data_IF_830508499596
#
_entry.id   IF_830508499596
#
_cell.length_a   1.000
_cell.length_b   1.000
_cell.length_c   1.000
_cell.angle_alpha   90.00
_cell.angle_beta   90.00
_cell.angle_gamma   90.00
#
_symmetry.space_group_name_H-M   'P 1'
#
loop_
_entity.id
_entity.type
_entity.pdbx_description
1 polymer ?
#
# COMPACT_ATOMS: atom_id res chain seq x y z
N UNK A 1 -10.71 -15.31 3.06
CA UNK A 1 -9.03 -15.79 2.59
C UNK A 1 -9.36 -16.17 1.09
N UNK A 2 -9.26 -16.61 0.10
CA UNK A 2 -8.94 -16.61 -0.79
C UNK A 2 -7.81 -16.40 -1.74
N UNK A 3 -6.40 -17.01 -1.74
CA UNK A 3 -4.93 -17.21 -2.25
C UNK A 3 -4.17 -17.99 -2.43
N UNK A 4 -5.08 -18.90 -2.97
CA UNK A 4 -4.67 -20.33 -3.73
C UNK A 4 -4.84 -19.87 -5.30
N UNK A 5 -5.19 -18.94 -6.24
CA UNK A 5 -5.13 -18.71 -7.49
C UNK A 5 -3.47 -18.14 -7.75
N UNK A 6 -3.44 -19.28 -8.34
CA UNK A 6 -1.73 -18.98 -9.24
C UNK A 6 -0.72 -19.84 -8.50
N UNK A 7 -0.96 -20.91 -7.66
CA UNK A 7 0.51 -22.10 -7.58
C UNK A 7 0.32 -22.51 -8.62
N UNK A 8 2.03 -22.62 -9.30
CA UNK A 8 2.25 -23.80 -10.50
C UNK A 8 1.56 -25.20 -10.38
N UNK A 9 1.15 -25.34 -11.31
CA UNK A 9 0.56 -27.38 -11.49
C UNK A 9 1.63 -28.15 -10.43
N UNK A 10 3.39 -27.88 -11.08
CA UNK A 10 4.68 -28.83 -11.10
C UNK A 10 5.07 -28.49 -9.52
N UNK A 11 4.27 -27.80 -8.24
CA UNK A 11 4.62 -27.51 -7.09
C UNK A 11 5.30 -28.70 -6.57
N UNK A 12 6.50 -28.69 -6.21
CA UNK A 12 7.50 -29.53 -5.36
C UNK A 12 7.53 -29.74 -4.38
N UNK A 13 6.62 -28.87 -3.45
CA UNK A 13 6.76 -28.87 -1.61
C UNK A 13 5.15 -28.80 -1.41
N UNK A 14 4.97 -29.58 -0.45
CA UNK A 14 3.81 -29.55 -0.02
C UNK A 14 3.45 -28.14 1.11
N UNK A 15 2.04 -27.57 0.31
CA UNK A 15 1.58 -26.30 0.93
C UNK A 15 0.60 -26.52 2.36
N UNK A 16 1.19 -26.10 3.18
CA UNK A 16 0.54 -26.30 4.60
C UNK A 16 -0.07 -24.91 4.67
N UNK A 17 -1.78 -24.44 4.97
CA UNK A 17 -2.14 -23.02 5.15
C UNK A 17 -2.48 -23.09 6.65
N UNK A 18 -1.91 -22.81 7.31
CA UNK A 18 -2.13 -22.52 9.39
C UNK A 18 -3.24 -21.73 9.71
N UNK A 19 -3.79 -20.94 8.75
CA UNK A 19 -4.46 -19.42 8.69
C UNK A 19 -5.61 -19.71 8.30
N UNK A 20 -5.87 -20.86 7.36
CA UNK A 20 -6.69 -21.16 6.26
C UNK A 20 -8.53 -21.28 7.01
N UNK A 21 -8.42 -21.92 8.00
CA UNK A 21 -10.27 -21.46 9.75
C UNK A 21 -9.91 -20.42 9.58
N UNK A 22 -9.19 -18.92 9.58
CA UNK A 22 -9.49 -18.19 10.37
C UNK A 22 -10.12 -17.14 9.61
N UNK A 23 -10.70 -15.96 9.79
CA UNK A 23 -11.48 -14.95 9.47
C UNK A 23 -10.21 -14.10 9.73
N UNK A 24 -10.32 -12.63 9.32
CA UNK A 24 -9.41 -11.67 9.50
C UNK A 24 -8.79 -11.09 10.77
N UNK A 25 -10.07 -10.97 11.36
CA UNK A 25 -10.76 -10.58 12.65
C UNK A 25 -10.08 -11.56 13.57
N UNK A 26 -9.94 -12.82 13.52
CA UNK A 26 -9.27 -14.05 14.17
C UNK A 26 -7.77 -14.14 14.13
N UNK A 27 -7.42 -13.67 13.07
CA UNK A 27 -6.01 -13.77 12.66
C UNK A 27 -5.16 -12.46 13.03
N UNK A 28 -6.02 -11.39 13.29
CA UNK A 28 -5.25 -10.03 14.05
C UNK A 28 -5.68 -10.33 15.69
N UNK A 29 -6.38 -10.62 15.86
CA UNK A 29 -6.25 -11.51 17.69
C UNK A 29 -5.22 -12.31 17.98
N UNK A 30 -5.08 -13.20 16.78
CA UNK A 30 -4.11 -14.53 17.28
C UNK A 30 -2.64 -14.03 17.08
N UNK A 31 -2.00 -12.39 16.19
CA UNK A 31 -0.89 -11.72 16.11
C UNK A 31 -0.62 -11.10 16.89
N UNK A 32 -1.71 -10.44 17.70
CA UNK A 32 -1.54 -9.46 18.94
C UNK A 32 -1.41 -10.30 20.11
N UNK A 33 -2.21 -11.85 20.35
CA UNK A 33 -1.35 -13.02 21.60
C UNK A 33 -0.22 -13.38 21.15
N UNK A 34 0.22 -13.70 20.28
CA UNK A 34 1.50 -13.72 19.64
C UNK A 34 3.03 -12.92 20.23
N UNK A 35 2.20 -11.49 20.59
CA UNK A 35 3.14 -10.57 20.79
C UNK A 35 3.41 -9.61 19.49
N UNK A 36 2.93 -9.26 17.89
CA UNK A 36 3.40 -9.06 16.97
C UNK A 36 3.17 -7.46 17.76
N UNK A 37 3.99 -6.70 16.70
CA UNK A 37 3.61 -5.48 17.18
C UNK A 37 2.38 -4.96 16.63
N UNK A 38 1.41 -3.96 16.99
CA UNK A 38 0.05 -3.47 16.54
C UNK A 38 0.50 -2.95 15.43
N UNK A 39 1.38 -2.25 14.85
CA UNK A 39 1.54 -1.36 13.64
C UNK A 39 1.54 -2.61 12.40
N UNK A 40 1.91 -3.79 12.78
CA UNK A 40 2.09 -4.73 11.64
C UNK A 40 0.53 -5.62 11.92
N UNK A 41 0.22 -6.28 12.77
CA UNK A 41 -1.17 -6.64 13.09
C UNK A 41 -2.58 -5.67 12.53
N UNK A 42 -2.69 -4.58 12.31
CA UNK A 42 -3.60 -3.51 12.09
C UNK A 42 -3.10 -2.89 10.69
N UNK A 43 -2.19 -3.29 10.04
CA UNK A 43 -1.32 -2.44 8.89
C UNK A 43 -2.60 -2.63 8.05
N UNK A 44 -3.13 -1.51 7.07
CA UNK A 44 -3.77 -1.52 5.96
C UNK A 44 -3.25 -3.07 4.65
N UNK A 45 -4.27 -3.21 3.77
CA UNK A 45 -3.69 -4.14 3.13
C UNK A 45 -2.47 -3.73 2.01
N UNK A 46 -1.81 -4.40 1.67
CA UNK A 46 -0.82 -3.84 -0.07
C UNK A 46 -0.78 -5.20 -0.57
N UNK A 47 -1.14 -4.67 -2.16
CA UNK A 47 -0.78 -5.39 -3.06
C UNK A 47 0.08 -6.67 -2.85
N UNK A 48 -0.34 -7.00 -3.56
CA UNK A 48 0.75 -7.86 -4.31
C UNK A 48 1.95 -7.07 -5.57
N UNK A 49 1.55 -7.20 -6.60
CA UNK A 49 2.04 -5.92 -7.25
C UNK A 49 2.93 -4.76 -6.87
N UNK A 50 2.77 -4.58 -5.44
CA UNK A 50 2.93 -3.20 -4.45
C UNK A 50 2.97 -2.15 -5.35
N UNK A 51 3.94 -0.83 -5.56
CA UNK A 51 3.65 0.08 -6.23
C UNK A 51 3.69 0.00 -7.69
N UNK A 52 3.35 -1.26 -8.26
CA UNK A 52 3.29 -1.38 -9.53
C UNK A 52 2.52 -1.22 -10.02
N UNK A 53 1.03 -1.17 -9.24
CA UNK A 53 -0.43 -0.71 -9.78
C UNK A 53 -1.05 0.70 -9.28
N UNK A 54 0.33 1.58 -8.72
CA UNK A 54 0.02 2.89 -8.38
C UNK A 54 0.58 4.08 -9.01
N UNK A 55 1.25 3.37 -9.99
CA UNK A 55 2.02 4.38 -11.08
C UNK A 55 1.59 3.85 -12.13
N UNK A 56 0.71 4.73 -12.93
CA UNK A 56 -0.41 4.28 -14.47
C UNK A 56 0.84 4.78 -15.32
N UNK A 57 1.03 3.68 -16.11
CA UNK A 57 1.60 3.53 -17.36
C UNK A 57 3.18 3.43 -17.05
N UNK A 58 4.04 3.72 -17.69
CA UNK A 58 5.16 2.67 -17.57
C UNK A 58 5.87 3.22 -16.23
N UNK A 59 6.41 2.58 -15.74
CA UNK A 59 6.92 2.16 -14.02
C UNK A 59 8.42 2.61 -14.54
N UNK A 60 9.02 3.64 -13.82
CA UNK A 60 10.66 4.22 -13.83
C UNK A 60 10.93 4.21 -12.14
N UNK A 61 12.41 4.41 -11.54
CA UNK A 61 12.71 4.04 -10.90
C UNK A 61 12.31 5.46 -10.22
N UNK A 62 12.42 6.67 -11.01
CA UNK A 62 12.23 8.33 -10.69
C UNK A 62 10.64 8.52 -10.43
N UNK A 63 9.71 8.01 -11.01
CA UNK A 63 7.98 7.22 -10.77
C UNK A 63 8.20 6.97 -9.40
N UNK A 64 8.76 5.67 -8.98
CA UNK A 64 8.65 5.16 -7.99
C UNK A 64 9.01 5.64 -6.44
N UNK A 65 10.08 6.53 -6.85
CA UNK A 65 10.27 7.35 -5.92
C UNK A 65 9.70 8.35 -5.54
N UNK A 66 8.58 9.01 -6.64
CA UNK A 66 7.50 9.91 -6.01
C UNK A 66 6.62 9.48 -5.44
N UNK A 67 6.53 7.90 -5.20
CA UNK A 67 5.02 7.39 -4.64
C UNK A 67 4.97 6.92 -3.71
N UNK A 68 7.01 6.43 -3.81
CA UNK A 68 7.38 6.05 -2.51
C UNK A 68 7.16 7.60 -1.33
N UNK A 69 7.58 8.56 -1.37
CA UNK A 69 7.87 9.80 -0.59
C UNK A 69 6.19 10.19 -0.56
N UNK A 70 5.51 10.19 -1.40
CA UNK A 70 4.51 10.70 -0.80
C UNK A 70 3.55 9.79 -0.14
N UNK A 71 3.47 8.50 -0.09
CA UNK A 71 3.01 7.77 0.17
C UNK A 71 3.67 7.51 1.50
N UNK A 72 4.85 7.46 1.74
CA UNK A 72 5.25 7.60 3.54
C UNK A 72 4.57 9.04 3.95
N UNK A 73 4.82 10.43 3.20
CA UNK A 73 4.07 11.32 4.30
C UNK A 73 2.86 11.11 4.09
N UNK A 74 1.90 10.62 3.71
CA UNK A 74 0.22 10.50 3.42
C UNK A 74 0.12 9.76 4.71
N UNK A 75 0.96 8.54 5.06
CA UNK A 75 0.85 7.65 6.27
C UNK A 75 1.17 8.12 6.98
N UNK A 76 2.30 9.65 7.60
CA UNK A 76 2.70 9.96 8.75
C UNK A 76 1.51 10.34 9.13
N UNK A 77 1.12 11.42 8.07
CA UNK A 77 0.11 12.15 8.26
C UNK A 77 -1.58 11.73 8.82
N UNK A 78 -1.81 10.56 8.27
CA UNK A 78 -3.15 9.99 8.52
C UNK A 78 -2.61 9.39 10.06
N UNK A 79 -1.42 8.62 10.56
CA UNK A 79 -1.08 8.62 11.85
C UNK A 79 -1.36 9.46 12.67
N UNK A 80 -0.48 10.89 11.93
CA UNK A 80 -0.62 11.97 13.29
C UNK A 80 -1.87 12.11 13.15
N UNK A 81 -3.03 12.31 12.42
CA UNK A 81 -4.43 12.70 12.43
C UNK A 81 -5.40 11.68 13.49
N UNK A 82 -4.45 10.56 13.83
CA UNK A 82 -5.42 8.91 14.69
C UNK A 82 -5.99 8.29 14.11
N UNK A 83 -6.58 8.40 12.46
CA UNK A 83 -7.20 7.99 11.44
C UNK A 83 -6.83 6.67 10.85
N UNK A 84 -5.65 6.01 11.59
CA UNK A 84 -4.97 4.61 10.52
C UNK A 84 -6.11 3.65 11.28
N UNK A 85 -7.16 3.37 11.95
CA UNK A 85 -8.11 2.57 11.99
C UNK A 85 -9.35 2.59 11.57
N UNK A 86 -9.73 4.27 10.97
CA UNK A 86 -10.73 4.64 10.44
C UNK A 86 -11.06 4.84 9.25
N UNK A 87 -10.18 4.40 8.35
CA UNK A 87 -9.71 4.57 7.10
C UNK A 87 -9.17 2.64 6.56
N UNK A 88 -9.64 2.53 5.89
CA UNK A 88 -9.76 1.18 5.65
C UNK A 88 -8.59 0.91 4.56
N UNK A 89 -8.26 1.98 3.71
CA UNK A 89 -6.94 1.83 3.32
C UNK A 89 -6.85 2.74 2.16
N UNK A 90 -5.66 3.50 2.79
CA UNK A 90 -5.24 5.09 2.06
C UNK A 90 -3.80 4.94 1.25
N UNK A 91 -3.53 5.27 0.38
CA UNK A 91 -2.71 5.56 -0.75
C UNK A 91 -2.14 6.53 -1.61
N UNK A 92 -1.23 6.86 -1.91
CA UNK A 92 -1.17 7.85 -3.54
C UNK A 92 -0.90 6.95 -4.25
N UNK A 93 -1.10 7.52 -5.57
CA UNK A 93 -1.50 7.04 -7.07
C UNK A 93 -0.20 8.40 -7.74
N UNK A 94 -0.21 7.57 -8.69
CA UNK A 94 0.92 9.30 -10.04
C UNK A 94 0.13 8.26 -11.15
N UNK A 95 -1.04 9.46 -11.59
CA UNK A 95 -1.91 9.11 -12.81
C UNK A 95 -1.31 9.37 -14.01
N UNK A 96 0.33 10.07 -13.94
CA UNK A 96 1.23 10.56 -15.23
C UNK A 96 1.04 11.68 -15.81
N UNK A 97 0.01 12.61 -14.76
CA UNK A 97 -0.68 13.92 -14.90
C UNK A 97 0.64 14.67 -14.74
N UNK A 98 0.99 15.56 -15.52
CA UNK A 98 1.86 17.01 -15.14
C UNK A 98 1.23 18.00 -14.88
N UNK A 99 1.35 18.88 -13.92
CA UNK A 99 0.56 20.30 -13.64
C UNK A 99 1.70 21.44 -13.76
N UNK A 100 1.27 22.67 -13.72
CA UNK A 100 1.96 23.56 -14.01
C UNK A 100 2.26 24.49 -12.54
N UNK A 101 3.50 24.66 -11.82
CA UNK A 101 3.77 24.90 -10.61
C UNK A 101 4.22 26.31 -10.84
N UNK A 102 4.42 27.19 -10.03
CA UNK A 102 4.74 28.65 -9.59
C UNK A 102 5.68 28.04 -8.40
N UNK A 103 7.20 28.36 -8.81
CA UNK A 103 8.67 28.84 -7.69
C UNK A 103 9.09 29.78 -8.28
N UNK A 104 9.64 31.02 -7.05
CA UNK A 104 9.70 32.00 -7.03
C UNK A 104 9.04 32.90 -8.47
N UNK A 105 9.37 33.33 -9.73
CA UNK A 105 9.11 34.00 -10.78
C UNK A 105 8.69 33.08 -12.10
N UNK A 106 9.76 31.71 -11.89
CA UNK A 106 9.18 31.02 -13.17
C UNK A 106 7.82 29.65 -13.09
N UNK A 107 7.69 29.36 -13.87
CA UNK A 107 6.88 28.19 -13.91
C UNK A 107 7.86 26.74 -14.03
N UNK A 108 7.34 26.00 -13.40
CA UNK A 108 7.65 24.90 -12.64
C UNK A 108 6.47 23.36 -13.47
N UNK A 109 7.09 22.53 -13.56
CA UNK A 109 6.24 21.27 -14.49
C UNK A 109 6.64 20.19 -13.41
N UNK A 110 5.51 19.60 -12.83
CA UNK A 110 5.41 18.49 -11.82
C UNK A 110 4.59 17.22 -12.15
N UNK A 111 5.02 16.55 -11.60
CA UNK A 111 3.80 15.12 -11.47
C UNK A 111 2.81 16.12 -10.49
N UNK A 112 1.59 15.64 -10.94
CA UNK A 112 0.20 15.46 -10.15
C UNK A 112 -0.12 14.09 -9.32
N UNK A 113 0.49 14.20 -7.77
CA UNK A 113 0.18 13.13 -7.18
C UNK A 113 -1.71 13.03 -6.40
N UNK A 114 -2.35 12.11 -6.82
CA UNK A 114 -3.40 11.40 -6.45
C UNK A 114 -3.71 10.82 -5.41
N UNK A 115 -4.54 11.18 -3.95
CA UNK A 115 -4.89 10.40 -2.30
C UNK A 115 -5.96 9.46 -3.17
N UNK A 116 -5.69 8.36 -2.31
CA UNK A 116 -6.92 7.61 -2.00
C UNK A 116 -7.17 7.23 -1.10
N UNK A 117 -8.50 6.94 -0.53
CA UNK A 117 -8.09 7.22 0.84
C UNK A 117 -10.28 6.47 1.18
N UNK A 118 -10.25 5.18 1.67
CA UNK A 118 -11.36 4.29 1.32
C UNK A 118 -11.77 3.87 2.39
#
# INVERSE_FOLDING_TARGET
HHNVGGLPEDMQFELIEPLNTLFKDEVRALGTELGMPDAIVWRQPFPGPGLGIRVLGEITEDKLQIVRDSDAILREEIAAAGLDRDIWQYFTVLPGIRSVGVMGDGRTYDYTVGIRAV
#
